data_IF_941278034493
#
_entry.id   IF_941278034493
#
_cell.length_a   1.000
_cell.length_b   1.000
_cell.length_c   1.000
_cell.angle_alpha   90.00
_cell.angle_beta   90.00
_cell.angle_gamma   90.00
#
_symmetry.space_group_name_H-M   'P 1'
#
loop_
_entity.id
_entity.type
_entity.pdbx_description
1 polymer ?
#
# COMPACT_ATOMS: atom_id res chain seq x y z
N UNK A 1 -10.32 2.94 -2.05
CA UNK A 1 -10.82 2.20 -1.63
C UNK A 1 -10.75 0.27 -1.77
N UNK A 2 -10.82 -0.78 -0.78
CA UNK A 2 -10.78 -1.99 -1.07
C UNK A 2 -11.30 -2.80 -1.73
N UNK A 3 -10.37 -3.50 -2.91
CA UNK A 3 -10.84 -4.06 -3.53
C UNK A 3 -11.51 -3.49 -5.25
N UNK A 4 -11.13 -2.23 -5.20
CA UNK A 4 -11.27 -1.59 -6.80
C UNK A 4 -10.70 -1.84 -7.61
N UNK A 5 -9.67 -2.82 -7.98
CA UNK A 5 -8.42 -2.92 -8.97
C UNK A 5 -7.41 -2.20 -9.15
N UNK A 6 -7.01 -1.38 -7.65
CA UNK A 6 -5.65 -0.05 -8.10
C UNK A 6 -4.89 -1.10 -8.06
N UNK A 7 -4.51 -2.10 -7.31
CA UNK A 7 -3.01 -2.94 -7.52
C UNK A 7 -3.16 -3.53 -9.17
N UNK A 8 -4.25 -4.11 -9.51
CA UNK A 8 -4.23 -4.42 -10.98
C UNK A 8 -4.07 -3.19 -11.69
N UNK A 9 -4.53 -2.06 -11.74
CA UNK A 9 -4.19 -0.54 -12.71
C UNK A 9 -2.74 -0.50 -12.53
N UNK A 10 -2.10 -0.35 -11.46
CA UNK A 10 -0.74 0.16 -11.20
C UNK A 10 0.52 -0.85 -11.77
N UNK A 11 -0.29 -2.27 -12.01
CA UNK A 11 0.31 -3.40 -12.02
C UNK A 11 0.85 -3.06 -13.92
N UNK A 12 -0.49 -2.95 -14.51
CA UNK A 12 -0.92 -2.68 -16.03
C UNK A 12 -0.02 -1.27 -16.31
N UNK A 13 -0.08 -0.33 -15.51
CA UNK A 13 0.36 0.99 -16.03
C UNK A 13 1.79 0.84 -16.00
N UNK A 14 2.62 0.48 -14.86
CA UNK A 14 4.16 -0.09 -14.59
C UNK A 14 4.57 -0.63 -15.70
N UNK A 15 3.98 -1.68 -16.13
CA UNK A 15 4.22 -2.57 -17.25
C UNK A 15 4.28 -2.24 -18.77
N UNK A 16 2.93 -1.21 -18.89
CA UNK A 16 3.30 -0.56 -20.27
C UNK A 16 4.34 0.38 -20.22
N UNK A 17 4.43 1.24 -18.94
CA UNK A 17 5.35 2.45 -19.26
C UNK A 17 6.99 1.75 -19.06
N UNK A 18 6.91 -0.02 -18.58
CA UNK A 18 8.53 -0.18 -18.29
C UNK A 18 8.39 -0.86 -20.00
N UNK A 19 7.58 -1.43 -20.88
CA UNK A 19 7.64 -1.73 -22.24
C UNK A 19 7.50 -0.13 -23.43
N UNK A 20 7.40 0.72 -22.74
CA UNK A 20 7.39 1.68 -23.68
C UNK A 20 8.90 2.76 -23.92
N UNK A 21 8.86 2.69 -22.24
CA UNK A 21 10.10 3.71 -21.91
C UNK A 21 11.66 2.90 -21.99
N UNK A 22 11.97 1.44 -21.42
CA UNK A 22 12.87 0.74 -20.85
C UNK A 22 13.35 0.97 -19.28
N UNK A 23 12.17 2.47 -19.30
CA UNK A 23 12.72 2.82 -17.35
C UNK A 23 12.68 1.44 -16.35
N UNK A 24 12.86 1.19 -15.51
CA UNK A 24 12.75 0.40 -13.98
C UNK A 24 11.68 0.88 -13.28
N UNK A 25 10.97 -0.72 -13.21
CA UNK A 25 9.69 -0.53 -12.13
C UNK A 25 9.90 -1.02 -10.98
N UNK A 26 9.78 -0.78 -9.83
CA UNK A 26 10.18 -1.10 -8.54
C UNK A 26 8.83 -1.35 -7.65
N UNK A 27 8.25 -2.09 -6.86
CA UNK A 27 7.11 -2.33 -6.47
C UNK A 27 7.69 -2.54 -5.02
N UNK A 28 7.44 -1.63 -4.17
CA UNK A 28 7.91 -1.99 -2.69
C UNK A 28 6.12 -2.55 -1.89
N UNK A 29 5.69 -3.31 -1.12
CA UNK A 29 5.00 -4.08 -0.77
C UNK A 29 5.09 -4.14 0.89
N UNK A 30 3.88 -4.44 2.18
CA UNK A 30 4.62 -4.39 3.43
C UNK A 30 4.71 -5.88 3.75
N UNK A 31 4.82 -7.00 2.97
CA UNK A 31 5.19 -8.04 2.42
C UNK A 31 5.85 -8.67 1.60
N UNK A 32 6.50 -9.50 1.33
CA UNK A 32 7.03 -10.52 0.69
C UNK A 32 5.80 -11.00 -0.34
N UNK A 33 4.59 -11.50 -0.23
CA UNK A 33 3.25 -12.55 -0.35
C UNK A 33 2.91 -10.74 -1.72
N UNK A 34 2.60 -9.85 -0.65
CA UNK A 34 2.18 -8.79 -1.74
C UNK A 34 2.84 -8.47 -2.98
N UNK A 35 4.47 -8.30 -2.32
CA UNK A 35 4.69 -8.26 -3.77
C UNK A 35 4.84 -9.17 -4.87
N UNK A 36 5.04 -10.29 -4.59
CA UNK A 36 4.46 -11.30 -5.42
C UNK A 36 3.35 -11.32 -6.26
N UNK A 37 1.88 -10.96 -5.33
CA UNK A 37 0.74 -10.89 -5.95
C UNK A 37 0.88 -9.68 -7.27
N UNK A 38 1.68 -8.31 -6.69
CA UNK A 38 2.37 -7.55 -8.44
C UNK A 38 2.93 -8.45 -9.15
N UNK A 39 3.83 -9.08 -9.01
CA UNK A 39 4.32 -9.59 -10.50
C UNK A 39 3.63 -10.92 -11.26
N UNK A 40 2.51 -11.29 -10.26
CA UNK A 40 1.46 -12.20 -10.80
C UNK A 40 0.70 -11.84 -11.40
N UNK A 41 0.08 -9.94 -11.70
CA UNK A 41 -1.19 -9.38 -12.00
C UNK A 41 0.05 -9.23 -13.58
N UNK A 42 1.65 -9.08 -13.29
CA UNK A 42 2.44 -8.10 -14.73
C UNK A 42 2.30 -9.72 -15.42
N UNK A 43 2.99 -10.34 -15.04
CA UNK A 43 2.80 -11.95 -15.39
C UNK A 43 1.67 -12.29 -16.55
N UNK A 44 0.28 -12.13 -15.72
CA UNK A 44 -0.98 -12.68 -15.61
C UNK A 44 -1.26 -11.78 -17.40
N UNK A 45 -0.98 -9.69 -16.95
CA UNK A 45 -1.30 -8.97 -17.91
C UNK A 45 -0.16 -9.62 -19.44
N UNK A 46 0.84 -9.43 -19.50
CA UNK A 46 2.00 -9.92 -20.60
C UNK A 46 1.21 -11.45 -21.27
N UNK A 47 0.81 -12.60 -20.72
CA UNK A 47 0.31 -13.68 -21.41
C UNK A 47 -0.98 -13.10 -21.79
N UNK A 48 -2.18 -13.13 -21.12
CA UNK A 48 -3.57 -12.41 -21.57
C UNK A 48 -3.63 -11.41 -22.67
N UNK A 49 -3.19 -10.23 -22.49
CA UNK A 49 -3.13 -9.21 -23.63
C UNK A 49 -1.70 -9.47 -24.56
N UNK A 50 -1.18 -9.85 -24.22
CA UNK A 50 0.12 -9.74 -25.34
C UNK A 50 0.52 -10.68 -25.98
N UNK A 51 0.58 -12.35 -25.19
CA UNK A 51 1.12 -13.56 -25.52
C UNK A 51 2.15 -13.84 -25.30
N UNK A 52 3.09 -12.52 -24.03
CA UNK A 52 4.60 -12.85 -23.68
C UNK A 52 4.60 -13.52 -22.30
N UNK A 53 5.15 -14.46 -22.29
CA UNK A 53 5.58 -15.46 -20.96
C UNK A 53 6.75 -14.14 -20.36
N UNK A 54 6.35 -14.12 -19.60
CA UNK A 54 7.71 -13.78 -18.26
C UNK A 54 8.05 -14.40 -17.21
N UNK A 55 9.17 -14.21 -17.23
CA UNK A 55 9.61 -15.42 -15.94
C UNK A 55 11.01 -14.48 -15.10
N UNK A 56 11.46 -14.66 -14.57
CA UNK A 56 12.51 -14.32 -13.04
C UNK A 56 11.84 -13.15 -11.97
N UNK A 57 12.66 -13.16 -11.70
CA UNK A 57 12.65 -12.03 -10.23
C UNK A 57 14.44 -10.91 -10.47
N UNK A 58 14.44 -10.03 -10.67
CA UNK A 58 13.75 -9.24 -11.47
C UNK A 58 13.36 -9.93 -12.72
N UNK A 59 12.18 -9.51 -13.21
CA UNK A 59 11.28 -9.91 -14.72
C UNK A 59 12.44 -8.56 -15.27
N UNK A 60 12.86 -9.35 -16.60
CA UNK A 60 14.17 -8.41 -17.78
C UNK A 60 13.24 -8.16 -18.66
N UNK A 61 12.87 -6.88 -19.31
CA UNK A 61 12.38 -6.95 -20.92
C UNK A 61 13.40 -6.59 -21.52
N UNK A 62 13.03 -7.06 -23.15
CA UNK A 62 13.86 -7.08 -24.17
C UNK A 62 14.65 -5.37 -24.39
N UNK A 63 13.70 -4.45 -23.73
CA UNK A 63 14.29 -3.18 -23.86
C UNK A 63 15.37 -2.55 -23.00
N UNK A 64 15.62 -3.74 -22.05
CA UNK A 64 16.45 -3.39 -20.78
C UNK A 64 15.84 -3.26 -19.39
N UNK A 65 14.35 -2.75 -19.60
CA UNK A 65 13.86 -2.42 -18.41
C UNK A 65 13.63 -3.40 -17.25
N UNK A 66 14.16 -3.11 -16.01
CA UNK A 66 13.80 -4.12 -14.78
C UNK A 66 12.47 -4.41 -14.33
N UNK A 67 11.83 -5.07 -13.94
CA UNK A 67 10.50 -5.30 -12.84
C UNK A 67 11.02 -5.63 -11.60
N UNK A 68 11.23 -4.93 -10.63
CA UNK A 68 11.65 -5.54 -9.45
C UNK A 68 10.29 -5.80 -8.29
N UNK A 69 10.20 -6.52 -7.60
CA UNK A 69 9.34 -6.90 -6.54
C UNK A 69 10.04 -6.97 -4.76
N UNK A 70 9.90 -5.99 -4.00
CA UNK A 70 10.55 -5.87 -2.69
C UNK A 70 9.67 -5.56 -1.83
N UNK A 71 10.11 -6.54 -0.39
CA UNK A 71 9.22 -6.39 0.47
C UNK A 71 9.85 -4.80 1.28
N UNK A 72 9.19 -4.38 2.34
CA UNK A 72 9.71 -3.36 2.94
C UNK A 72 11.33 -3.02 3.89
N UNK A 73 11.86 -4.15 3.45
CA UNK A 73 12.66 -4.47 4.69
C UNK A 73 14.00 -3.15 4.00
N UNK A 74 14.95 -3.36 5.77
CA UNK A 74 15.74 -2.04 5.07
C UNK A 74 17.24 -2.43 4.35
N UNK A 75 17.40 -2.90 3.87
CA UNK A 75 18.22 -3.85 3.27
C UNK A 75 18.28 -3.50 1.72
N UNK A 76 17.49 -3.93 0.94
CA UNK A 76 17.36 -4.19 -0.17
C UNK A 76 16.83 -3.27 -1.14
N UNK A 77 16.42 -1.59 -0.39
CA UNK A 77 16.02 -0.89 -1.60
C UNK A 77 17.04 0.31 -1.72
N UNK A 78 17.62 0.45 -1.05
CA UNK A 78 19.11 1.59 -1.12
C UNK A 78 19.62 1.63 -2.63
N UNK A 79 19.68 0.47 -3.00
CA UNK A 79 21.04 0.12 -4.15
C UNK A 79 20.01 0.67 -5.56
N UNK A 80 18.33 0.80 -5.83
CA UNK A 80 18.07 0.92 -6.90
C UNK A 80 16.90 2.15 -7.44
N UNK A 81 17.00 2.75 -8.35
CA UNK A 81 16.22 3.73 -9.37
C UNK A 81 15.28 3.29 -10.29
N UNK A 82 14.48 4.17 -9.94
CA UNK A 82 13.42 3.87 -11.38
C UNK A 82 12.18 4.62 -10.80
N UNK A 83 11.04 3.87 -11.37
CA UNK A 83 9.23 4.51 -11.02
C UNK A 83 9.09 3.92 -10.00
N UNK A 84 8.60 4.26 -8.65
CA UNK A 84 8.20 3.16 -7.47
C UNK A 84 7.11 3.70 -7.31
N UNK A 85 6.30 1.91 -6.91
CA UNK A 85 5.07 1.43 -6.44
C UNK A 85 4.98 1.23 -5.27
N UNK A 86 4.49 1.97 -4.24
CA UNK A 86 4.64 1.93 -2.95
C UNK A 86 2.72 1.13 -2.45
N UNK A 87 2.50 -0.06 -2.20
CA UNK A 87 1.53 -0.64 -2.25
C UNK A 87 0.88 -1.01 -0.50
N UNK A 88 0.03 -0.43 0.03
CA UNK A 88 -0.92 -1.08 1.49
C UNK A 88 0.19 0.13 2.41
N UNK A 89 0.80 1.85 1.62
CA UNK A 89 1.69 2.29 2.69
C UNK A 89 1.02 2.44 3.88
N UNK A 90 -0.15 2.61 3.88
CA UNK A 90 -0.87 3.41 5.15
C UNK A 90 -0.86 1.22 5.97
N UNK A 91 -0.52 0.65 5.83
CA UNK A 91 -0.30 -0.70 6.69
C UNK A 91 1.50 -1.37 7.04
N UNK A 92 1.78 -0.12 6.38
CA UNK A 92 3.54 -0.56 6.82
C UNK A 92 3.94 0.02 8.24
N UNK A 93 4.57 -1.17 8.70
CA UNK A 93 4.27 -0.44 10.24
C UNK A 93 5.61 1.01 10.24
N UNK A 94 7.03 0.69 9.98
CA UNK A 94 7.32 2.18 9.72
C UNK A 94 7.57 2.55 8.54
N UNK A 95 6.64 3.12 8.07
CA UNK A 95 6.26 3.94 7.31
C UNK A 95 7.10 5.06 7.03
N UNK A 96 7.61 5.76 7.99
CA UNK A 96 8.67 7.30 7.88
C UNK A 96 10.02 5.89 7.34
N UNK A 97 10.51 5.05 7.54
CA UNK A 97 11.93 4.69 7.31
C UNK A 97 11.32 4.63 5.60
N UNK A 98 10.56 3.79 5.39
CA UNK A 98 10.23 3.18 4.19
C UNK A 98 10.44 4.37 3.21
N UNK A 99 9.08 5.31 3.78
CA UNK A 99 9.25 6.85 2.94
C UNK A 99 10.54 7.42 2.35
N UNK A 100 11.48 7.90 3.07
CA UNK A 100 12.84 7.85 3.58
C UNK A 100 13.67 6.95 2.32
N UNK A 101 13.90 6.02 2.53
CA UNK A 101 14.40 5.00 1.05
C UNK A 101 13.74 5.14 0.26
N UNK A 102 12.10 5.14 -0.32
CA UNK A 102 11.40 5.30 -1.50
C UNK A 102 11.89 6.82 -1.80
N UNK A 103 11.91 7.63 -0.99
CA UNK A 103 12.65 9.17 -1.76
C UNK A 103 14.06 8.89 -2.14
N UNK A 104 14.98 8.21 -1.72
CA UNK A 104 16.25 8.08 -2.25
C UNK A 104 16.16 7.43 -3.74
N UNK A 105 15.39 6.72 -3.88
CA UNK A 105 15.00 5.51 -4.66
C UNK A 105 14.75 6.48 -6.22
N UNK A 106 14.04 7.27 -6.05
CA UNK A 106 13.01 8.22 -6.89
C UNK A 106 13.53 9.68 -7.09
N UNK A 107 14.81 10.13 -6.42
CA UNK A 107 15.77 11.45 -6.14
C UNK A 107 15.13 11.86 -7.52
N UNK A 108 15.71 11.24 -8.72
CA UNK A 108 15.66 11.60 -10.29
C UNK A 108 14.18 12.26 -10.60
N UNK A 109 14.14 13.45 -10.97
CA UNK A 109 12.53 13.91 -11.81
C UNK A 109 11.66 13.55 -12.61
N UNK A 110 12.76 12.40 -13.48
CA UNK A 110 12.24 11.49 -14.34
C UNK A 110 11.29 10.41 -14.04
N UNK A 111 11.47 10.00 -12.43
CA UNK A 111 10.98 9.03 -11.78
C UNK A 111 9.80 9.23 -10.96
N UNK A 112 8.53 8.67 -11.31
CA UNK A 112 7.36 8.59 -10.60
C UNK A 112 7.41 8.04 -9.23
N UNK A 113 6.73 8.33 -7.98
CA UNK A 113 6.62 7.70 -6.92
C UNK A 113 5.11 7.82 -6.66
N UNK A 114 4.65 6.40 -6.64
CA UNK A 114 2.95 6.26 -6.50
C UNK A 114 2.76 5.67 -5.15
N UNK A 115 2.08 6.03 -4.72
CA UNK A 115 1.49 5.67 -2.86
C UNK A 115 0.26 5.32 -3.46
N UNK A 116 -0.44 4.00 -3.26
CA UNK A 116 -1.80 3.70 -3.02
C UNK A 116 -1.86 2.72 -1.64
N UNK A 117 -2.91 3.04 -1.22
CA UNK A 117 -3.68 2.01 0.10
C UNK A 117 -5.08 2.62 0.56
N UNK A 118 -5.41 1.49 1.33
CA UNK A 118 -6.84 1.80 1.97
C UNK A 118 -6.38 2.69 3.03
N UNK A 119 -6.95 3.55 4.04
CA UNK A 119 -6.32 4.52 5.18
C UNK A 119 -6.65 3.52 6.27
N UNK A 120 -5.88 3.53 7.54
CA UNK A 120 -5.55 3.04 8.76
C UNK A 120 -6.41 3.91 9.65
N UNK A 121 -5.41 4.06 11.10
CA UNK A 121 -5.56 4.93 11.86
C UNK A 121 -4.92 6.09 11.62
N UNK A 122 -5.72 6.97 11.79
CA UNK A 122 -4.98 8.50 11.99
C UNK A 122 -3.36 8.56 13.11
N UNK A 123 -3.49 8.12 13.81
CA UNK A 123 -2.18 7.44 14.51
C UNK A 123 -0.75 7.42 13.96
N UNK A 124 -1.45 6.89 12.77
CA UNK A 124 -0.47 5.98 11.66
C UNK A 124 0.48 6.68 10.86
N UNK A 125 2.08 6.57 11.33
CA UNK A 125 2.92 7.41 10.69
C UNK A 125 2.88 8.22 9.12
N UNK A 126 2.39 7.18 8.10
CA UNK A 126 1.80 8.05 6.98
C UNK A 126 0.67 9.07 7.05
N UNK A 127 -0.24 9.10 7.91
CA UNK A 127 -1.42 10.00 8.11
C UNK A 127 -0.72 11.12 7.92
N UNK A 128 0.33 12.32 8.56
CA UNK A 128 0.49 13.55 8.26
C UNK A 128 1.53 13.49 7.21
N UNK A 129 1.97 12.71 6.42
CA UNK A 129 2.02 12.59 5.38
C UNK A 129 1.26 12.79 3.84
N UNK A 130 0.05 12.07 3.89
CA UNK A 130 -0.94 12.16 3.58
C UNK A 130 -1.82 13.16 3.81
N UNK A 131 -2.13 13.73 4.74
CA UNK A 131 -2.56 15.28 5.70
C UNK A 131 -1.88 16.85 4.91
N UNK A 132 -0.37 16.18 4.32
CA UNK A 132 0.43 17.46 4.29
C UNK A 132 0.45 18.13 5.78
N UNK A 133 0.44 17.23 6.55
CA UNK A 133 1.22 18.43 7.90
C UNK A 133 2.54 17.94 7.90
N UNK A 134 3.23 16.71 7.64
CA UNK A 134 4.88 16.67 7.47
C UNK A 134 5.37 17.78 6.67
N UNK A 135 4.70 18.28 5.57
CA UNK A 135 5.47 18.70 4.75
C UNK A 135 5.46 20.34 5.57
N UNK A 136 4.22 20.40 5.95
CA UNK A 136 3.95 22.18 7.16
C UNK A 136 4.81 22.25 8.14
N UNK A 137 5.30 21.40 8.56
CA UNK A 137 6.39 21.08 9.77
C UNK A 137 7.92 21.67 9.51
N UNK A 138 8.00 21.61 7.88
CA UNK A 138 9.03 21.96 7.27
C UNK A 138 9.43 23.41 7.35
N UNK A 139 8.22 24.58 7.24
CA UNK A 139 8.05 26.10 7.58
C UNK A 139 7.10 27.00 8.53
N UNK A 140 7.35 27.26 8.93
CA UNK A 140 6.48 28.23 9.43
C UNK A 140 5.65 28.93 8.39
N UNK A 141 5.66 29.07 7.23
CA UNK A 141 4.94 29.60 5.98
C UNK A 141 4.07 29.00 5.43
N UNK A 142 4.17 27.66 5.60
CA UNK A 142 3.54 26.57 5.32
C UNK A 142 2.93 26.33 5.95
N UNK A 143 2.72 26.56 7.73
CA UNK A 143 1.69 26.26 8.28
C UNK A 143 0.19 26.82 8.30
N UNK A 144 0.17 28.10 7.66
CA UNK A 144 -1.07 28.40 7.36
C UNK A 144 -1.96 27.68 5.84
N UNK A 145 -1.32 26.89 5.21
CA UNK A 145 -0.97 26.46 3.60
C UNK A 145 -2.41 25.34 4.12
N UNK A 146 -3.72 25.57 3.20
CA UNK A 146 -4.45 24.46 3.48
C UNK A 146 -4.15 23.88 2.20
N UNK A 147 -4.71 22.50 2.63
CA UNK A 147 -4.94 21.08 1.76
C UNK A 147 -6.24 21.30 1.86
N UNK A 148 -6.38 20.35 0.19
CA UNK A 148 -7.33 20.09 0.01
C UNK A 148 -8.21 18.77 0.44
N UNK A 149 -10.09 19.17 1.10
CA UNK A 149 -10.56 18.59 2.14
C UNK A 149 -10.61 16.94 1.22
N UNK A 150 -11.59 16.00 1.98
CA UNK A 150 -11.90 14.66 1.72
C UNK A 150 -12.90 14.97 -0.05
N UNK A 151 -13.89 15.35 0.21
CA UNK A 151 -14.44 15.96 -0.51
C UNK A 151 -14.15 16.34 -1.86
N UNK A 152 -13.07 17.44 -1.80
CA UNK A 152 -12.84 17.71 -3.09
C UNK A 152 -11.19 16.79 -3.55
N UNK A 153 -10.80 15.80 -2.52
CA UNK A 153 -9.92 14.87 -3.16
C UNK A 153 -10.89 13.84 -4.13
N UNK A 154 -12.49 13.75 -3.05
CA UNK A 154 -12.94 12.90 -4.16
C UNK A 154 -13.40 12.96 -5.44
N UNK A 155 -13.24 14.21 -5.62
CA UNK A 155 -13.90 15.04 -7.16
C UNK A 155 -12.43 15.20 -8.14
N UNK A 156 -12.32 14.10 -8.67
CA UNK A 156 -11.91 13.93 -9.53
C UNK A 156 -9.66 13.93 -9.09
N UNK A 157 -9.58 14.27 -7.83
CA UNK A 157 -8.16 14.22 -7.48
C UNK A 157 -7.50 15.96 -7.72
N UNK A 158 -6.22 16.22 -7.08
CA UNK A 158 -5.49 17.63 -7.35
C UNK A 158 -4.09 17.62 -6.83
N UNK A 159 -3.81 18.56 -7.46
CA UNK A 159 -2.11 18.54 -7.16
C UNK A 159 -2.37 19.33 -5.88
N UNK A 160 -1.50 18.84 -5.11
CA UNK A 160 -1.99 19.40 -3.62
C UNK A 160 -0.41 20.93 -3.23
N UNK A 161 -0.74 21.32 -1.91
CA UNK A 161 0.12 22.43 -1.85
C UNK A 161 2.29 21.85 -1.88
N UNK A 162 2.34 20.52 -1.47
CA UNK A 162 3.47 19.95 -1.79
C UNK A 162 3.91 19.45 -2.78
N UNK A 163 2.87 19.61 -4.03
CA UNK A 163 3.46 19.16 -5.27
C UNK A 163 2.63 17.57 -5.74
N UNK A 164 2.47 17.45 -4.67
CA UNK A 164 1.68 16.06 -4.89
C UNK A 164 0.25 15.64 -5.53
N UNK A 165 0.19 14.44 -6.68
CA UNK A 165 -1.22 14.70 -6.90
C UNK A 165 -1.87 13.79 -6.10
N UNK A 166 -3.09 13.88 -5.21
CA UNK A 166 -4.05 13.12 -4.24
C UNK A 166 -5.33 12.59 -5.24
N UNK A 167 -5.52 11.75 -4.83
CA UNK A 167 -6.87 11.34 -5.10
C UNK A 167 -8.32 10.00 -4.29
N UNK A 168 -8.90 10.73 -3.78
CA UNK A 168 -9.98 9.71 -3.17
C UNK A 168 -10.99 8.93 -4.29
N UNK A 169 -10.71 7.87 -4.01
CA UNK A 169 -12.37 6.86 -4.80
C UNK A 169 -12.81 5.83 -3.48
N UNK A 170 -14.08 5.79 -3.34
CA UNK A 170 -14.55 5.16 -2.48
C UNK A 170 -15.28 3.72 -3.52
N UNK A 171 -15.96 3.27 -2.18
CA UNK A 171 -16.59 2.46 -3.17
C UNK A 171 -17.84 2.84 -4.22
N UNK A 172 -18.85 3.66 -3.64
CA UNK A 172 -19.75 4.02 -3.93
C UNK A 172 -19.17 5.03 -5.25
N UNK A 173 -17.88 5.94 -5.65
CA UNK A 173 -17.14 6.52 -6.85
C UNK A 173 -16.54 4.85 -7.54
N UNK A 174 -16.32 4.29 -6.95
CA UNK A 174 -16.24 3.08 -8.16
C UNK A 174 -17.27 2.28 -8.88
N UNK A 175 -18.61 2.38 -8.51
CA UNK A 175 -19.59 1.81 -8.47
C UNK A 175 -20.25 2.75 -9.20
N UNK A 176 -20.31 4.15 -8.99
CA UNK A 176 -20.61 5.11 -10.06
C UNK A 176 -19.94 5.57 -11.19
N UNK A 177 -18.87 4.62 -11.42
CA UNK A 177 -17.99 4.82 -12.42
C UNK A 177 -17.94 3.45 -13.30
N UNK A 178 -18.39 2.27 -13.02
CA UNK A 178 -19.07 1.33 -13.61
C UNK A 178 -18.92 0.05 -12.98
N UNK A 179 -17.78 0.41 -11.32
CA UNK A 179 -17.43 -1.32 -10.53
C UNK A 179 -19.00 -2.27 -10.37
N UNK A 180 -18.73 -3.22 -10.92
CA UNK A 180 -20.07 -3.98 -10.78
C UNK A 180 -19.90 -5.41 -10.00
N UNK A 181 -18.74 -4.89 -9.41
CA UNK A 181 -18.35 -6.80 -8.42
C UNK A 181 -18.29 -7.03 -7.33
N UNK A 182 -19.02 -6.07 -6.90
CA UNK A 182 -19.33 -5.53 -5.77
C UNK A 182 -20.55 -4.85 -5.17
N UNK A 183 -21.58 -5.56 -4.26
CA UNK A 183 -22.75 -5.55 -3.86
C UNK A 183 -22.59 -4.65 -2.20
N UNK A 184 -22.91 -3.09 -2.32
CA UNK A 184 -22.41 -2.15 -1.40
C UNK A 184 -23.09 -2.85 -0.46
N UNK A 185 -24.50 -2.92 -0.08
CA UNK A 185 -25.32 -3.40 0.76
C UNK A 185 -25.09 -4.41 1.70
N UNK A 186 -24.81 -5.23 0.62
CA UNK A 186 -24.15 -6.56 1.38
C UNK A 186 -22.72 -6.18 2.08
N UNK A 187 -21.74 -5.74 1.55
CA UNK A 187 -20.85 -5.04 2.44
C UNK A 187 -21.05 -4.45 4.01
N UNK A 188 -21.83 -3.23 3.63
CA UNK A 188 -22.64 -2.81 4.85
C UNK A 188 -23.20 -3.58 5.93
N UNK A 189 -23.77 -4.12 5.54
CA UNK A 189 -24.68 -5.44 6.82
C UNK A 189 -23.22 -6.60 7.38
N UNK A 190 -22.25 -6.98 6.81
CA UNK A 190 -21.28 -7.42 6.56
C UNK A 190 -20.27 -6.81 7.69
N UNK A 191 -19.98 -5.62 7.53
CA UNK A 191 -18.46 -4.82 8.97
C UNK A 191 -19.80 -3.76 9.60
N UNK A 192 -19.02 -3.62 10.97
CA UNK A 192 -19.31 -2.64 11.73
C UNK A 192 -18.86 -1.74 10.66
N UNK A 193 -19.65 -0.51 11.52
CA UNK A 193 -19.68 1.15 10.37
C UNK A 193 -18.55 1.45 10.36
N UNK A 194 -17.24 1.70 11.26
CA UNK A 194 -16.17 1.93 10.97
C UNK A 194 -15.37 1.50 10.72
N UNK A 195 -15.40 -0.03 10.77
CA UNK A 195 -14.57 -0.94 9.96
C UNK A 195 -14.80 -0.58 8.19
N UNK A 196 -16.34 -0.85 8.10
CA UNK A 196 -16.93 -0.21 6.50
C UNK A 196 -16.17 1.08 5.95
N UNK A 197 -16.69 1.85 6.84
CA UNK A 197 -16.14 2.84 6.99
C UNK A 197 -14.87 3.85 5.69
N UNK A 198 -13.64 2.90 6.82
CA UNK A 198 -12.21 2.21 6.58
C UNK A 198 -12.07 1.72 5.28
N UNK A 199 -12.83 0.48 5.31
CA UNK A 199 -12.10 -0.31 4.34
C UNK A 199 -12.86 0.19 3.10
N UNK A 200 -13.89 0.60 2.66
CA UNK A 200 -14.68 1.04 1.42
C UNK A 200 -15.06 2.35 1.42
N UNK A 201 -15.27 3.02 2.71
CA UNK A 201 -15.49 4.62 2.32
C UNK A 201 -14.58 5.52 2.31
N UNK A 202 -13.14 4.82 2.74
CA UNK A 202 -11.94 5.86 2.87
C UNK A 202 -11.67 6.67 3.96
N UNK A 203 -12.15 6.26 4.90
CA UNK A 203 -12.23 6.99 6.15
C UNK A 203 -11.02 6.60 7.18
N UNK A 204 -10.39 7.53 7.66
CA UNK A 204 -9.64 7.37 8.42
C UNK A 204 -10.14 7.13 10.34
N UNK A 205 -9.72 5.97 10.57
CA UNK A 205 -10.12 5.90 12.16
C UNK A 205 -9.19 6.41 13.26
N UNK A 206 -10.09 7.09 13.80
CA UNK A 206 -9.83 7.84 14.96
C UNK A 206 -9.27 6.76 16.13
N UNK A 207 -8.30 7.19 16.98
CA UNK A 207 -7.95 6.21 17.77
C UNK A 207 -8.78 5.87 19.31
N UNK A 208 -9.42 7.11 19.32
CA UNK A 208 -10.43 7.07 19.93
C UNK A 208 -11.52 5.86 20.22
N UNK A 209 -12.16 5.39 19.05
CA UNK A 209 -12.80 4.71 18.59
C UNK A 209 -12.10 2.88 18.70
N UNK A 210 -10.89 2.47 18.46
CA UNK A 210 -10.55 1.86 18.58
C UNK A 210 -10.64 0.92 19.91
N UNK A 211 -11.12 -0.37 20.36
CA UNK A 211 -10.69 -0.81 21.53
C UNK A 211 -9.19 -1.53 22.17
N UNK A 212 -8.33 -1.45 21.12
CA UNK A 212 -7.28 -1.60 20.73
C UNK A 212 -6.26 -0.95 19.70
N UNK A 213 -5.08 0.20 20.40
CA UNK A 213 -4.14 0.57 19.80
C UNK A 213 -3.33 -0.68 18.71
N UNK A 214 -3.36 0.33 17.63
CA UNK A 214 -2.50 -0.31 16.88
C UNK A 214 -0.93 -1.03 17.40
N UNK A 215 -0.36 -0.12 18.08
CA UNK A 215 1.03 -0.68 18.73
C UNK A 215 0.73 -1.56 20.21
N UNK A 216 -0.59 -1.96 20.00
CA UNK A 216 -0.53 -2.45 21.24
C UNK A 216 -0.96 -4.43 20.12
N UNK A 217 -1.66 -3.88 19.64
CA UNK A 217 -1.69 -5.03 18.17
C UNK A 217 -0.10 -5.48 17.56
N UNK A 218 0.64 -4.61 17.49
CA UNK A 218 1.81 -4.38 16.80
C UNK A 218 2.77 -5.42 17.29
N UNK A 219 2.51 -4.86 18.92
CA UNK A 219 3.46 -5.32 20.31
C UNK A 219 2.96 -7.07 20.53
N UNK A 220 1.78 -7.37 20.21
CA UNK A 220 1.30 -8.64 20.39
C UNK A 220 1.51 -9.70 19.13
N UNK A 221 2.32 -8.74 18.06
CA UNK A 221 2.38 -9.55 17.08
C UNK A 221 3.65 -10.07 17.31
N UNK A 222 3.78 -11.07 17.40
CA UNK A 222 5.13 -12.34 17.36
C UNK A 222 5.20 -13.09 15.82
N UNK A 223 6.75 -13.26 15.04
CA UNK A 223 7.09 -13.82 14.10
C UNK A 223 6.81 -15.43 14.69
N UNK A 224 6.09 -16.17 14.02
CA UNK A 224 6.03 -17.22 14.78
C UNK A 224 7.53 -18.48 14.78
N UNK A 225 8.06 -18.00 13.42
CA UNK A 225 9.40 -18.13 13.37
C UNK A 225 10.59 -18.19 14.24
N UNK A 226 10.40 -17.03 14.89
CA UNK A 226 11.19 -16.84 16.20
C UNK A 226 10.73 -17.65 17.61
N UNK A 227 9.74 -18.08 17.58
CA UNK A 227 8.97 -18.86 18.87
C UNK A 227 9.76 -20.50 18.83
N UNK A 228 11.34 -20.26 19.85
CA UNK A 228 12.49 -21.61 19.97
C UNK A 228 11.59 -22.95 20.17
N UNK A 229 10.18 -22.89 20.96
CA UNK A 229 9.61 -23.50 22.02
C UNK A 229 8.22 -24.10 21.37
N UNK A 230 8.05 -23.76 19.75
CA UNK A 230 7.18 -23.93 18.95
C UNK A 230 7.28 -25.42 18.36
N UNK A 231 6.92 -26.10 18.93
CA UNK A 231 6.47 -27.55 17.59
C UNK A 231 5.20 -27.45 17.28
N UNK A 232 4.95 -27.70 15.46
CA UNK A 232 3.95 -27.12 15.35
C UNK A 232 2.89 -29.04 15.18
N UNK A 233 4.29 -29.86 15.28
CA UNK A 233 3.87 -31.42 15.09
C UNK A 233 3.93 -31.97 16.59
N UNK A 234 3.99 -31.87 17.31
CA UNK A 234 3.67 -32.43 18.90
C UNK A 234 2.08 -32.12 19.59
N UNK A 235 2.12 -33.06 20.25
CA UNK A 235 0.45 -33.14 20.85
C UNK A 235 0.54 -32.19 21.35
N UNK A 236 1.08 -31.15 21.94
CA UNK A 236 0.79 -29.58 22.78
C UNK A 236 2.43 -28.97 21.53
N UNK A 237 1.67 -27.98 20.91
CA UNK A 237 2.65 -27.31 20.40
C UNK A 237 3.41 -26.19 21.06
N UNK A 238 3.28 -25.87 22.47
CA UNK A 238 3.44 -24.82 23.07
C UNK A 238 4.08 -25.42 24.36
N UNK A 239 4.29 -26.36 24.44
CA UNK A 239 4.36 -27.37 25.10
C UNK A 239 3.62 -27.34 26.98
N UNK A 240 4.03 -26.98 27.92
CA UNK A 240 3.12 -26.69 29.32
C UNK A 240 2.39 -25.54 29.23
N UNK A 241 2.52 -24.62 28.17
CA UNK A 241 2.02 -23.14 28.15
C UNK A 241 0.84 -23.07 28.17
N UNK A 242 0.02 -22.22 28.76
CA UNK A 242 -1.43 -21.97 28.44
C UNK A 242 -1.77 -21.46 27.00
N UNK A 243 -2.07 -21.58 26.21
CA UNK A 243 -2.53 -21.47 25.02
C UNK A 243 -3.55 -21.15 25.01
N UNK A 244 -4.47 -19.37 24.94
CA UNK A 244 -5.58 -18.90 25.11
C UNK A 244 -6.15 -18.86 23.55
N UNK A 245 -6.95 -19.43 23.09
CA UNK A 245 -7.00 -18.60 21.44
C UNK A 245 -8.75 -17.77 21.92
N UNK A 246 -8.45 -16.78 21.10
CA UNK A 246 -9.91 -16.08 20.66
C UNK A 246 -10.14 -16.30 19.58
N UNK A 247 -11.84 -16.04 19.75
CA UNK A 247 -12.59 -16.52 18.64
C UNK A 247 -12.84 -15.23 18.15
#
# INVERSE_FOLDING_TARGET
SRQIGATWYFAFEAFENAVMTGDPQIFLSASKVQAEYFRSYIVNIAEQYFGITLTGNPIRLSNGAELRFLPTNKNTAQSYSGHLYCDEYFWVPNFTKLNEVASAMATHDKWRTTYFSTPSAKTHQAYPFWTGDEWKQGSKKRTAIKFPTFDELRDGGRVCPDGQWRYVITMEDAIAGGFNLANIEKLRNRYNTATFNMLYMCVFVDSKDSVFSFSDLEACGVEVDTWQDHNPDAARPFGDRPVWGGF
#
